data_IF_187826139017
#
_entry.id   IF_187826139017
#
_cell.length_a   1.000
_cell.length_b   1.000
_cell.length_c   1.000
_cell.angle_alpha   90.00
_cell.angle_beta   90.00
_cell.angle_gamma   90.00
#
_symmetry.space_group_name_H-M   'P 1'
#
loop_
_entity.id
_entity.type
_entity.pdbx_description
1 polymer ?
#
# COMPACT_ATOMS: atom_id res chain seq x y z
N UNK A 1 3.74 3.63 23.82
CA UNK A 1 4.89 3.79 24.78
C UNK A 1 4.28 5.40 23.86
N UNK A 2 3.79 6.05 24.53
CA UNK A 2 3.82 7.50 24.35
C UNK A 2 5.32 8.48 24.34
N UNK A 3 5.28 9.41 23.38
CA UNK A 3 6.93 10.34 23.16
C UNK A 3 6.67 11.69 24.15
N UNK A 4 6.54 11.29 25.36
CA UNK A 4 6.61 12.44 26.88
C UNK A 4 7.72 12.51 27.64
N UNK A 5 8.58 13.36 27.45
CA UNK A 5 9.69 13.29 28.58
C UNK A 5 9.46 13.27 30.17
N UNK A 6 10.61 13.27 31.17
CA UNK A 6 10.30 12.99 32.93
C UNK A 6 9.85 14.77 33.17
N UNK A 7 9.71 15.61 32.07
CA UNK A 7 8.81 16.99 32.54
C UNK A 7 7.57 16.81 32.06
N UNK A 8 6.96 16.07 31.18
CA UNK A 8 5.62 15.80 30.91
C UNK A 8 5.29 16.66 29.21
N UNK A 9 6.67 16.85 28.49
CA UNK A 9 6.59 17.53 27.52
C UNK A 9 6.66 16.44 26.23
N UNK A 10 6.28 17.03 25.02
CA UNK A 10 6.31 15.67 23.70
C UNK A 10 7.57 15.73 23.37
N UNK A 11 8.29 14.90 23.18
CA UNK A 11 9.50 14.25 22.48
C UNK A 11 9.40 13.69 21.13
N UNK A 12 8.93 14.44 19.86
CA UNK A 12 8.00 14.35 18.87
C UNK A 12 9.07 13.28 17.98
N UNK A 13 8.70 12.74 17.26
CA UNK A 13 9.68 11.66 16.34
C UNK A 13 8.69 11.79 14.75
N UNK A 14 10.15 12.36 14.14
CA UNK A 14 9.52 12.93 12.43
C UNK A 14 10.17 11.99 11.58
N UNK A 15 9.30 10.95 10.70
CA UNK A 15 9.46 10.59 9.90
C UNK A 15 9.04 11.04 8.43
N UNK A 16 10.25 10.93 7.57
CA UNK A 16 9.52 11.35 5.62
C UNK A 16 10.24 10.11 5.24
N UNK A 17 9.29 10.10 3.86
CA UNK A 17 9.57 9.31 3.01
C UNK A 17 9.32 9.87 1.70
N UNK A 18 10.22 9.90 0.66
CA UNK A 18 10.85 10.81 -0.27
C UNK A 18 10.73 9.57 -1.34
N UNK A 19 10.24 10.17 -2.52
CA UNK A 19 10.70 9.75 -3.76
C UNK A 19 11.93 10.36 -3.97
N UNK A 20 12.82 10.62 -3.70
CA UNK A 20 13.97 10.63 -4.26
C UNK A 20 15.11 9.85 -3.24
N UNK A 21 16.41 9.70 -4.36
CA UNK A 21 17.22 8.62 -3.64
C UNK A 21 17.70 9.30 -2.13
N UNK A 22 18.39 8.67 -1.47
CA UNK A 22 19.38 8.85 0.18
C UNK A 22 20.20 9.81 -0.52
N UNK A 23 20.67 9.59 -1.76
CA UNK A 23 22.30 10.33 -1.93
C UNK A 23 22.09 11.33 -3.03
N UNK A 24 20.61 11.72 -3.46
CA UNK A 24 19.95 12.70 -4.05
C UNK A 24 20.25 14.30 -3.34
N UNK A 25 20.69 15.43 -3.78
CA UNK A 25 20.41 16.56 -3.09
C UNK A 25 18.73 17.34 -3.01
N UNK A 26 17.95 16.73 -3.40
CA UNK A 26 16.38 16.63 -3.27
C UNK A 26 16.44 15.98 -1.75
N UNK A 27 17.00 15.00 -1.41
CA UNK A 27 16.89 14.61 -0.26
C UNK A 27 17.38 15.19 1.11
N UNK A 28 18.55 15.89 0.80
CA UNK A 28 19.47 16.42 1.79
C UNK A 28 18.90 17.93 1.80
N UNK A 29 18.37 18.54 0.86
CA UNK A 29 17.19 19.91 0.90
C UNK A 29 15.80 19.64 1.91
N UNK A 30 15.41 18.89 1.67
CA UNK A 30 13.86 18.26 2.31
C UNK A 30 14.41 18.32 3.68
N UNK A 31 15.41 17.43 4.26
CA UNK A 31 16.02 17.39 5.60
C UNK A 31 16.05 18.88 6.14
N UNK A 32 17.08 19.15 5.44
CA UNK A 32 17.37 20.61 5.94
C UNK A 32 16.47 21.73 6.29
N UNK A 33 15.44 21.89 5.08
CA UNK A 33 14.43 22.31 5.54
C UNK A 33 13.50 22.36 6.59
N UNK A 34 13.25 20.87 6.71
CA UNK A 34 12.58 20.58 8.32
C UNK A 34 13.58 20.77 9.17
N UNK A 35 14.18 20.63 9.25
CA UNK A 35 15.15 21.07 10.43
C UNK A 35 15.23 22.49 10.40
N UNK A 36 15.37 23.13 9.43
CA UNK A 36 15.14 24.93 9.86
C UNK A 36 13.30 25.06 10.23
N UNK A 37 12.56 24.75 9.61
CA UNK A 37 11.18 25.01 10.03
C UNK A 37 11.02 24.70 11.45
N UNK A 38 11.51 23.04 12.08
CA UNK A 38 11.83 22.75 13.60
C UNK A 38 12.38 23.81 14.04
N UNK A 39 13.52 24.34 13.64
CA UNK A 39 14.08 25.45 14.51
C UNK A 39 13.47 26.84 14.57
N UNK A 40 12.93 27.34 13.78
CA UNK A 40 12.09 28.52 13.57
C UNK A 40 10.69 28.33 14.22
N UNK A 41 10.61 27.26 14.72
CA UNK A 41 8.82 27.36 15.58
C UNK A 41 9.11 26.97 17.06
N UNK A 42 10.97 26.16 17.37
CA UNK A 42 11.20 25.88 18.40
C UNK A 42 10.75 24.75 19.03
N UNK A 43 10.61 23.62 17.92
CA UNK A 43 10.22 22.42 18.10
C UNK A 43 11.38 21.34 18.17
N UNK A 44 11.37 20.57 19.04
CA UNK A 44 12.62 19.85 19.38
C UNK A 44 12.52 18.16 18.76
N UNK A 45 12.31 17.50 17.88
CA UNK A 45 12.18 16.02 17.97
C UNK A 45 13.21 15.55 18.18
N UNK A 46 13.23 14.09 19.17
CA UNK A 46 13.85 13.22 19.51
C UNK A 46 14.74 12.72 18.25
N UNK A 47 14.43 12.48 16.99
CA UNK A 47 14.35 11.77 15.75
C UNK A 47 14.35 12.66 14.78
N UNK A 48 14.91 13.16 13.52
CA UNK A 48 14.60 13.23 11.75
C UNK A 48 15.13 12.23 11.54
N UNK A 49 14.43 11.46 10.43
CA UNK A 49 14.56 9.85 9.70
C UNK A 49 13.67 10.34 8.78
N UNK A 50 14.77 10.24 7.42
CA UNK A 50 14.45 10.68 6.06
C UNK A 50 14.69 9.43 5.38
N UNK A 51 13.33 8.75 5.00
CA UNK A 51 13.86 7.74 4.34
C UNK A 51 13.28 7.31 2.74
N UNK A 52 13.72 6.64 1.64
CA UNK A 52 13.65 6.79 0.19
C UNK A 52 12.84 5.68 -0.52
N UNK A 53 11.94 5.81 -1.02
CA UNK A 53 10.52 5.45 -1.78
C UNK A 53 11.64 5.37 -3.15
N UNK A 54 10.82 4.19 -4.26
CA UNK A 54 11.35 4.18 -5.72
C UNK A 54 10.79 5.57 -6.45
N UNK A 55 11.16 6.22 -6.97
CA UNK A 55 11.24 7.39 -7.85
C UNK A 55 9.21 7.46 -8.73
N UNK A 56 8.56 8.41 -8.41
CA UNK A 56 7.08 8.18 -8.47
C UNK A 56 5.88 6.88 -8.35
N UNK A 57 6.80 6.31 -7.26
CA UNK A 57 5.97 4.86 -7.20
C UNK A 57 5.00 4.97 -5.96
N UNK A 58 3.88 5.70 -6.57
CA UNK A 58 2.75 5.83 -5.30
C UNK A 58 2.27 4.51 -4.50
N UNK A 59 2.74 3.53 -5.17
CA UNK A 59 2.30 1.70 -4.66
C UNK A 59 2.97 1.82 -3.44
N UNK A 60 3.96 1.87 -3.82
CA UNK A 60 5.15 1.67 -2.69
C UNK A 60 5.26 2.86 -1.49
N UNK A 61 4.82 4.20 -1.95
CA UNK A 61 4.72 5.13 -1.21
C UNK A 61 3.83 5.15 -0.21
N UNK A 62 2.44 4.33 -0.72
CA UNK A 62 1.32 3.85 0.52
C UNK A 62 1.66 2.69 1.39
N UNK A 63 2.29 1.63 0.74
CA UNK A 63 2.68 0.72 1.11
C UNK A 63 3.48 0.64 2.66
N UNK A 64 4.88 1.09 2.21
CA UNK A 64 5.49 1.63 3.14
C UNK A 64 5.19 2.75 4.19
N UNK A 65 4.54 3.48 4.23
CA UNK A 65 3.89 4.41 5.25
C UNK A 65 2.75 3.38 5.97
N UNK A 66 1.89 2.68 5.49
CA UNK A 66 1.14 1.70 6.09
C UNK A 66 1.63 1.05 7.18
N UNK A 67 2.81 0.20 6.37
CA UNK A 67 3.77 -0.93 7.18
C UNK A 67 4.36 -0.09 8.47
N UNK A 68 4.83 1.19 8.39
CA UNK A 68 5.34 2.10 9.50
C UNK A 68 4.55 2.58 9.93
N UNK A 69 3.13 3.13 9.63
CA UNK A 69 2.92 3.77 10.44
C UNK A 69 1.61 2.67 11.39
N UNK A 70 1.22 1.75 10.82
CA UNK A 70 0.19 0.80 11.57
C UNK A 70 0.98 -0.27 12.35
N UNK A 71 2.49 -0.40 12.65
CA UNK A 71 3.34 -1.10 13.21
C UNK A 71 3.93 -0.05 13.98
N UNK A 72 3.71 1.18 14.15
CA UNK A 72 4.52 1.84 14.93
C UNK A 72 3.78 2.04 17.08
N UNK A 73 5.30 1.50 17.59
CA UNK A 73 4.57 1.65 18.87
C UNK A 73 4.60 2.69 19.58
N UNK A 74 5.08 3.93 19.02
CA UNK A 74 5.64 5.21 19.73
C UNK A 74 3.99 6.13 19.51
N UNK A 75 3.00 5.84 18.51
CA UNK A 75 1.67 5.98 19.11
C UNK A 75 1.80 7.96 18.56
N UNK A 76 1.17 8.69 20.13
CA UNK A 76 1.00 10.68 19.62
C UNK A 76 2.09 10.69 20.10
N UNK A 77 2.79 11.55 18.64
CA UNK A 77 4.07 12.74 18.63
C UNK A 77 4.79 11.75 17.78
N UNK A 78 3.98 10.22 17.27
CA UNK A 78 4.99 9.98 16.15
C UNK A 78 4.05 10.56 14.44
N UNK A 79 5.23 11.59 13.79
CA UNK A 79 4.93 12.16 12.80
C UNK A 79 5.38 11.85 11.30
N UNK A 80 4.56 10.84 10.35
CA UNK A 80 5.05 10.81 9.14
C UNK A 80 4.80 11.71 8.10
N UNK A 81 5.75 12.10 7.08
CA UNK A 81 5.50 13.25 6.25
C UNK A 81 5.76 11.75 4.83
N UNK A 82 4.58 11.96 4.01
CA UNK A 82 5.53 11.15 2.55
C UNK A 82 5.05 11.86 1.16
N UNK A 83 5.92 12.18 0.63
CA UNK A 83 5.86 12.91 -0.28
C UNK A 83 6.22 11.72 -1.49
N UNK A 84 5.02 11.57 -2.73
CA UNK A 84 5.31 10.55 -3.90
C UNK A 84 4.26 11.74 -4.91
N UNK A 85 4.79 12.71 -5.81
CA UNK A 85 4.17 13.22 -6.75
C UNK A 85 4.29 13.27 -7.99
N UNK A 86 3.71 12.29 -8.83
CA UNK A 86 3.78 11.63 -9.97
C UNK A 86 4.13 12.63 -10.96
N UNK A 87 3.00 13.99 -10.95
CA UNK A 87 2.54 15.20 -11.74
C UNK A 87 2.52 14.72 -13.01
N UNK A 88 1.23 13.26 -13.14
CA UNK A 88 0.84 13.26 -14.48
C UNK A 88 -0.52 13.83 -15.11
N UNK A 89 -0.02 15.44 -14.90
CA UNK A 89 -1.19 16.47 -15.53
C UNK A 89 -0.53 16.66 -16.90
N UNK A 90 -1.64 16.12 -18.00
CA UNK A 90 -0.89 16.16 -19.14
C UNK A 90 -2.02 18.25 -19.93
N UNK A 91 -2.67 18.57 -19.22
CA UNK A 91 -2.95 19.68 -19.82
C UNK A 91 -2.63 21.11 -18.65
N UNK A 92 -2.22 21.94 -18.50
CA UNK A 92 -2.04 23.46 -18.69
C UNK A 92 -1.19 24.35 -17.88
N UNK A 93 -0.78 25.55 -18.17
CA UNK A 93 -0.04 26.17 -17.80
C UNK A 93 -0.01 26.61 -16.38
N UNK A 94 -1.18 26.46 -15.68
CA UNK A 94 -1.63 26.79 -14.43
C UNK A 94 -1.35 25.02 -13.49
N UNK A 95 -0.52 24.28 -14.19
CA UNK A 95 -0.24 23.07 -13.38
C UNK A 95 -0.15 23.15 -11.70
N UNK A 96 -1.32 23.12 -10.67
CA UNK A 96 -1.16 22.51 -9.48
C UNK A 96 -0.73 21.36 -9.31
N UNK A 97 0.01 20.87 -8.43
CA UNK A 97 0.52 19.67 -7.53
C UNK A 97 -0.23 18.99 -7.13
N UNK A 98 -0.61 17.78 -6.73
CA UNK A 98 -1.13 17.17 -6.01
C UNK A 98 -1.14 17.45 -4.63
N UNK A 99 -2.49 17.59 -3.70
CA UNK A 99 -2.62 18.24 -2.27
C UNK A 99 -2.21 16.64 -1.61
N UNK A 100 -1.62 17.54 -0.64
CA UNK A 100 -1.63 16.72 0.74
C UNK A 100 -2.50 16.55 2.37
N UNK A 101 -3.03 15.55 2.26
CA UNK A 101 -3.93 15.42 3.19
C UNK A 101 -3.48 14.99 4.79
N UNK A 102 -4.29 14.72 6.08
CA UNK A 102 -3.06 14.61 7.13
C UNK A 102 -4.40 13.39 7.73
N UNK A 103 -3.78 12.22 7.75
CA UNK A 103 -4.17 11.32 8.77
C UNK A 103 -3.84 11.53 10.31
N UNK A 104 -4.84 10.80 11.03
CA UNK A 104 -4.84 10.41 12.38
C UNK A 104 -5.15 8.72 12.89
N UNK A 105 -4.43 8.39 13.02
CA UNK A 105 -4.77 7.01 13.24
C UNK A 105 -4.81 6.98 15.15
N UNK A 106 -6.01 5.94 14.92
CA UNK A 106 -6.46 5.56 16.87
C UNK A 106 -5.28 5.17 18.04
N UNK A 107 -3.80 4.87 17.24
CA UNK A 107 -2.71 5.30 18.22
C UNK A 107 -2.29 6.33 18.14
N UNK A 108 -2.74 7.45 17.61
CA UNK A 108 -2.59 8.81 18.13
C UNK A 108 -0.93 9.14 16.59
N UNK A 109 -0.85 8.20 16.25
CA UNK A 109 0.01 8.38 14.77
C UNK A 109 0.01 9.24 13.94
N UNK A 110 0.34 10.77 13.62
CA UNK A 110 -0.35 11.40 12.82
C UNK A 110 0.59 11.75 10.55
N UNK A 111 0.23 11.07 9.94
CA UNK A 111 0.50 11.21 8.58
C UNK A 111 0.40 12.80 7.69
N UNK A 112 0.75 12.88 7.07
CA UNK A 112 0.89 14.04 6.39
C UNK A 112 1.37 13.44 4.51
N UNK A 113 0.71 13.09 3.80
CA UNK A 113 0.88 12.13 3.06
C UNK A 113 0.37 13.56 1.50
N UNK A 114 0.86 13.22 0.50
CA UNK A 114 0.73 13.37 -0.41
C UNK A 114 -0.39 12.32 -1.51
N UNK A 115 -1.79 13.04 -1.67
CA UNK A 115 -2.81 12.23 -1.87
C UNK A 115 -2.51 12.47 -3.42
N UNK A 116 -1.67 11.22 -4.31
CA UNK A 116 -1.35 11.02 -5.61
C UNK A 116 -1.35 9.52 -5.75
N UNK A 117 -2.15 8.94 -7.10
CA UNK A 117 -1.98 8.02 -7.74
C UNK A 117 -2.86 6.48 -6.44
N UNK A 118 -2.02 6.17 -5.99
CA UNK A 118 -2.58 4.94 -4.68
C UNK A 118 -1.70 5.28 -3.48
N UNK A 119 -1.29 6.12 -3.37
CA UNK A 119 -0.59 6.42 -2.06
C UNK A 119 -1.59 6.07 -0.91
N UNK A 120 -2.93 6.67 -0.73
CA UNK A 120 -3.61 5.96 0.27
C UNK A 120 -4.62 5.03 0.04
N UNK A 121 -4.44 3.74 -1.28
CA UNK A 121 -4.84 2.45 -1.17
C UNK A 121 -4.58 1.63 0.30
N UNK A 122 -3.49 1.29 0.71
CA UNK A 122 -3.20 0.40 1.59
C UNK A 122 -3.98 0.73 2.75
N UNK A 123 -4.54 2.41 3.03
CA UNK A 123 -5.52 2.79 4.07
C UNK A 123 -7.17 2.56 4.02
N UNK A 124 -7.47 2.14 3.26
CA UNK A 124 -8.76 1.85 2.87
C UNK A 124 -9.72 1.46 4.30
N UNK A 125 -9.34 0.15 4.27
CA UNK A 125 -9.48 -1.22 5.47
C UNK A 125 -10.02 -0.02 6.48
N UNK A 126 -8.63 0.48 6.50
CA UNK A 126 -8.45 1.12 8.18
C UNK A 126 -9.52 2.37 8.31
N UNK A 127 -9.65 3.44 7.37
CA UNK A 127 -10.69 3.97 7.24
C UNK A 127 -11.75 3.87 7.29
N UNK A 128 -12.36 2.46 6.64
CA UNK A 128 -13.48 2.11 7.08
C UNK A 128 -14.02 1.40 8.02
N UNK A 129 -13.00 0.67 8.59
CA UNK A 129 -12.77 0.42 10.05
C UNK A 129 -12.53 1.82 11.22
N UNK A 130 -12.61 3.12 10.80
CA UNK A 130 -12.54 3.91 11.81
C UNK A 130 -11.03 4.11 12.51
N UNK A 131 -10.15 3.15 11.88
CA UNK A 131 -8.75 3.29 12.85
C UNK A 131 -7.97 4.60 12.67
N UNK A 132 -8.67 4.98 11.47
CA UNK A 132 -7.59 6.36 10.94
C UNK A 132 -8.44 7.15 10.53
N UNK A 133 -8.66 8.42 10.43
CA UNK A 133 -9.44 9.36 9.80
C UNK A 133 -8.16 10.41 8.63
N UNK A 134 -8.57 10.51 7.57
CA UNK A 134 -7.99 11.83 6.86
C UNK A 134 -8.45 12.95 7.09
N UNK A 135 -7.97 13.72 6.38
CA UNK A 135 -8.83 15.29 6.27
C UNK A 135 -7.67 16.23 5.60
N UNK A 136 -8.82 16.94 4.78
CA UNK A 136 -8.17 18.03 3.38
C UNK A 136 -7.22 18.79 4.22
N UNK A 137 -6.38 19.42 3.54
CA UNK A 137 -5.55 20.12 4.02
C UNK A 137 -5.60 21.87 3.27
N UNK A 138 -5.13 22.60 3.70
CA UNK A 138 -5.21 24.22 2.90
C UNK A 138 -3.75 24.32 2.49
N UNK A 139 -2.58 23.48 3.06
CA UNK A 139 -0.99 23.25 2.65
C UNK A 139 -0.95 23.84 1.40
N UNK A 140 -0.56 24.46 0.67
CA UNK A 140 -0.50 24.95 -0.77
C UNK A 140 0.10 23.94 -1.56
N UNK A 141 -0.51 23.74 -2.46
CA UNK A 141 -0.53 23.15 -4.02
C UNK A 141 0.17 23.48 -5.11
N UNK A 142 0.23 25.11 -5.02
CA UNK A 142 0.82 25.64 -6.71
C UNK A 142 1.96 27.04 -5.65
N UNK A 143 2.82 27.19 -6.59
CA UNK A 143 3.44 28.40 -6.01
C UNK A 143 5.14 28.15 -6.08
N UNK A 144 5.36 26.63 -5.90
CA UNK A 144 6.51 26.05 -5.70
C UNK A 144 6.30 24.99 -6.73
N UNK A 145 8.04 24.73 -7.63
CA UNK A 145 8.12 23.17 -8.32
C UNK A 145 8.64 22.20 -7.11
N UNK A 146 9.34 22.53 -6.21
CA UNK A 146 9.34 21.97 -4.92
C UNK A 146 9.29 22.04 -3.51
N UNK A 147 7.74 21.67 -3.64
CA UNK A 147 6.79 21.51 -2.38
C UNK A 147 7.37 21.02 -0.81
N UNK A 148 7.69 20.00 -1.12
CA UNK A 148 8.03 19.30 -0.26
C UNK A 148 9.36 19.70 0.36
N UNK A 149 10.32 20.63 -0.14
CA UNK A 149 11.38 21.72 0.37
C UNK A 149 10.65 22.94 1.06
N UNK A 150 9.79 23.65 -0.09
CA UNK A 150 9.39 24.90 0.11
C UNK A 150 7.73 25.34 0.86
N UNK A 151 7.00 23.74 1.25
CA UNK A 151 6.05 23.82 1.96
C UNK A 151 5.93 22.97 2.79
N UNK A 152 5.93 21.60 2.52
CA UNK A 152 5.55 20.48 3.77
C UNK A 152 6.17 20.73 4.87
N UNK A 153 7.63 20.90 4.91
CA UNK A 153 8.57 21.45 6.15
C UNK A 153 7.62 22.27 7.03
N UNK A 154 7.03 23.26 6.78
CA UNK A 154 6.90 23.77 7.17
C UNK A 154 5.27 23.29 8.49
N UNK A 155 4.39 22.95 7.46
CA UNK A 155 3.36 22.57 7.54
C UNK A 155 3.64 21.30 8.71
N UNK A 156 4.66 20.20 8.65
CA UNK A 156 5.49 19.27 9.37
C UNK A 156 5.61 20.02 10.98
N UNK A 157 5.88 21.00 10.67
CA UNK A 157 6.43 21.69 12.28
C UNK A 157 5.66 22.39 13.00
N UNK A 158 4.58 22.91 12.15
CA UNK A 158 3.20 23.92 12.91
C UNK A 158 2.68 22.24 13.30
N UNK A 159 2.21 21.35 12.56
CA UNK A 159 1.47 20.32 13.20
C UNK A 159 2.16 19.56 14.68
N UNK A 160 3.86 19.63 14.33
CA UNK A 160 4.49 19.47 15.76
C UNK A 160 3.92 20.46 16.82
N UNK A 161 4.07 21.65 16.69
CA UNK A 161 3.93 22.45 17.72
C UNK A 161 2.56 22.12 18.42
N UNK A 162 1.83 21.91 16.98
CA UNK A 162 -0.01 21.65 17.52
C UNK A 162 -0.10 20.75 18.41
N UNK A 163 0.70 19.52 18.19
CA UNK A 163 0.33 18.52 19.04
C UNK A 163 1.11 18.97 20.15
N UNK A 164 1.89 19.38 20.65
CA UNK A 164 2.63 19.65 22.33
C UNK A 164 2.22 20.14 22.78
N UNK A 165 1.32 21.51 22.18
CA UNK A 165 0.36 22.30 22.83
C UNK A 165 -0.83 21.70 23.15
N UNK A 166 -1.57 20.91 22.86
CA UNK A 166 -2.85 19.99 22.75
C UNK A 166 -2.34 19.54 23.66
N UNK A 167 -1.33 18.35 24.16
CA UNK A 167 -0.64 17.73 25.32
C UNK A 167 -1.02 18.65 26.31
N UNK A 168 0.02 19.67 26.21
CA UNK A 168 -0.57 21.29 27.56
C UNK A 168 -1.46 21.08 28.12
N UNK A 169 -2.00 21.51 26.93
CA UNK A 169 -3.46 22.03 27.53
C UNK A 169 -4.76 20.61 28.32
N UNK A 170 -4.36 19.52 27.03
CA UNK A 170 -5.66 18.50 27.25
C UNK A 170 -5.29 17.52 28.41
N UNK A 171 -3.80 17.31 28.54
CA UNK A 171 -3.11 16.29 28.88
C UNK A 171 -3.77 15.11 28.33
N UNK A 172 -2.76 13.77 28.57
CA UNK A 172 -2.47 12.92 28.15
C UNK A 172 -3.62 11.99 28.75
N UNK A 173 -4.09 12.12 29.54
CA UNK A 173 -5.25 10.93 30.05
C UNK A 173 -6.48 11.60 28.88
N UNK A 174 -6.92 13.01 28.57
CA UNK A 174 -7.80 13.40 27.80
C UNK A 174 -7.40 12.68 25.78
N UNK A 175 -6.35 12.76 26.03
CA UNK A 175 -5.54 12.64 24.42
C UNK A 175 -5.93 10.67 24.28
N UNK A 176 -5.77 9.94 24.93
CA UNK A 176 -5.61 8.67 25.27
C UNK A 176 -7.29 8.47 25.06
N UNK A 177 -8.21 9.34 25.87
CA UNK A 177 -10.02 9.57 25.85
C UNK A 177 -10.39 9.52 24.41
N UNK A 178 -9.62 10.64 23.98
CA UNK A 178 -10.28 11.08 22.43
C UNK A 178 -9.71 10.03 21.56
N UNK A 179 -8.43 9.91 21.46
CA UNK A 179 -8.19 8.72 20.60
C UNK A 179 -8.66 6.96 20.47
N UNK A 180 -9.02 6.78 21.88
CA UNK A 180 -10.05 5.79 22.18
C UNK A 180 -11.42 5.64 21.53
N UNK A 181 -12.35 7.06 21.53
CA UNK A 181 -12.94 7.44 21.09
C UNK A 181 -13.15 7.80 19.82
N UNK A 182 -12.02 7.89 18.91
CA UNK A 182 -11.92 8.31 17.50
C UNK A 182 -12.37 9.43 17.67
N UNK A 183 -12.30 10.51 18.08
CA UNK A 183 -12.61 12.03 18.06
C UNK A 183 -11.23 12.70 18.01
N UNK A 184 -10.63 11.93 16.58
CA UNK A 184 -9.66 11.99 16.14
C UNK A 184 -9.35 14.39 15.80
N UNK A 185 -10.65 14.73 15.40
CA UNK A 185 -11.07 16.15 15.06
C UNK A 185 -10.99 16.90 16.36
N UNK A 186 -11.17 16.45 17.49
CA UNK A 186 -10.70 17.02 18.76
C UNK A 186 -9.39 17.60 18.71
N UNK A 187 -8.75 16.46 18.74
CA UNK A 187 -7.13 16.41 19.06
C UNK A 187 -6.31 17.77 17.76
N UNK A 188 -7.11 17.53 16.54
CA UNK A 188 -6.74 18.46 15.40
C UNK A 188 -7.05 19.63 15.28
N UNK A 189 -8.46 19.85 16.12
CA UNK A 189 -8.95 21.27 15.71
C UNK A 189 -8.01 22.38 16.15
N UNK A 190 -8.25 23.24 15.47
CA UNK A 190 -7.39 24.83 15.55
C UNK A 190 -5.90 24.51 14.97
N UNK A 191 -5.91 23.55 13.93
CA UNK A 191 -4.40 23.24 13.26
C UNK A 191 -4.64 24.48 12.21
N UNK A 192 -4.18 25.08 11.87
CA UNK A 192 -4.61 26.35 10.66
C UNK A 192 -4.51 26.37 9.03
N UNK A 193 -4.62 24.73 9.09
CA UNK A 193 -4.66 24.14 7.53
C UNK A 193 -5.60 23.04 7.93
N UNK A 194 -6.00 22.56 8.60
CA UNK A 194 -7.09 21.94 9.05
C UNK A 194 -8.65 21.80 8.15
N UNK A 195 -8.67 20.71 7.03
CA UNK A 195 -10.01 20.74 6.47
C UNK A 195 -10.51 19.82 7.25
N UNK A 196 -11.66 20.11 5.91
CA UNK A 196 -13.05 18.69 6.13
C UNK A 196 -12.45 17.25 6.14
N UNK A 197 -13.11 16.31 6.57
CA UNK A 197 -13.00 15.31 6.76
C UNK A 197 -12.98 14.07 5.35
N UNK A 198 -11.97 13.26 5.05
CA UNK A 198 -12.03 12.93 3.29
C UNK A 198 -13.25 11.79 3.03
N UNK A 199 -13.96 11.44 2.28
CA UNK A 199 -14.93 10.52 2.15
C UNK A 199 -14.21 9.14 1.90
N UNK A 200 -14.65 7.99 2.31
CA UNK A 200 -14.40 7.09 1.93
C UNK A 200 -13.99 6.82 0.32
N UNK A 201 -14.67 7.71 -0.75
CA UNK A 201 -14.58 7.41 -1.95
C UNK A 201 -13.04 8.35 -2.80
N UNK A 202 -12.61 8.72 -1.81
CA UNK A 202 -11.30 9.42 -1.63
C UNK A 202 -9.63 8.43 -1.77
N UNK A 203 -10.39 7.35 -1.60
CA UNK A 203 -9.43 6.44 -1.38
C UNK A 203 -9.27 5.61 -2.87
N UNK A 204 -8.12 5.55 -3.56
CA UNK A 204 -7.79 4.55 -4.71
C UNK A 204 -7.72 3.02 -4.31
N UNK A 205 -8.60 1.72 -5.13
CA UNK A 205 -8.40 1.15 -4.87
C UNK A 205 -7.72 0.16 -5.72
N UNK A 206 -6.45 -1.14 -4.96
CA UNK A 206 -5.79 -1.54 -6.24
C UNK A 206 -6.69 -3.09 -6.06
N UNK A 207 -6.85 -4.20 -6.93
CA UNK A 207 -7.18 -5.24 -6.98
C UNK A 207 -6.57 -6.25 -6.73
N UNK A 208 -7.22 -7.03 -5.80
CA UNK A 208 -6.85 -7.77 -4.27
C UNK A 208 -5.78 -9.03 -4.97
N UNK A 209 -4.55 -9.21 -4.69
CA UNK A 209 -3.55 -10.18 -5.48
C UNK A 209 -2.69 -8.55 -6.50
N UNK A 210 -2.63 -8.11 -5.83
CA UNK A 210 -1.34 -6.73 -6.61
C UNK A 210 -0.63 -6.83 -6.04
N UNK A 211 0.88 -6.63 -6.91
CA UNK A 211 2.35 -6.43 -6.06
C UNK A 211 2.38 -5.09 -5.46
N UNK A 212 2.00 -5.37 -4.12
CA UNK A 212 2.44 -3.44 -3.15
C UNK A 212 4.34 -3.59 -3.62
N UNK A 213 4.99 -4.14 -2.91
CA UNK A 213 6.24 -3.98 -2.83
C UNK A 213 7.46 -5.44 -3.23
N UNK A 214 8.45 -5.10 -4.18
CA UNK A 214 8.96 -6.01 -3.88
C UNK A 214 11.02 -5.54 -3.16
N UNK A 215 11.08 -6.18 -2.10
CA UNK A 215 11.89 -6.47 -1.29
C UNK A 215 13.30 -6.92 -1.85
N UNK A 216 14.71 -6.16 -0.85
CA UNK A 216 16.23 -6.10 -1.20
C UNK A 216 16.14 -7.68 -2.17
N UNK A 217 15.83 -8.54 -1.03
CA UNK A 217 15.80 -9.97 -1.39
C UNK A 217 15.24 -10.66 -2.84
N UNK A 218 14.10 -9.91 -3.68
CA UNK A 218 13.42 -10.30 -4.58
C UNK A 218 12.17 -10.54 -4.12
N UNK A 219 11.67 -10.91 -2.72
CA UNK A 219 10.70 -11.34 -2.41
C UNK A 219 9.62 -10.51 -2.85
N UNK A 220 8.44 -10.79 -3.47
CA UNK A 220 7.56 -10.15 -3.92
C UNK A 220 5.94 -9.73 -3.25
N UNK A 221 5.50 -8.52 -2.50
CA UNK A 221 4.60 -8.86 -1.29
C UNK A 221 3.07 -7.92 -1.98
N UNK A 222 2.69 -9.12 -1.61
CA UNK A 222 1.33 -8.67 -2.59
C UNK A 222 0.20 -8.06 -1.41
N UNK A 223 -0.80 -7.63 -2.21
CA UNK A 223 -1.55 -6.63 -0.99
C UNK A 223 -3.13 -7.84 -0.60
N UNK A 224 -2.84 -9.04 -0.51
CA UNK A 224 -3.81 -9.71 -0.28
C UNK A 224 -3.20 -10.91 1.56
N UNK A 225 -4.32 -10.78 2.16
CA UNK A 225 -4.31 -11.26 3.23
C UNK A 225 -4.06 -13.26 3.24
N UNK A 226 -2.57 -12.99 4.00
CA UNK A 226 -2.38 -14.79 3.44
C UNK A 226 -3.36 -15.79 4.36
N UNK A 227 -3.87 -15.24 5.65
CA UNK A 227 -4.90 -16.80 5.40
C UNK A 227 -6.50 -16.59 4.90
N UNK A 228 -6.53 -15.42 3.68
CA UNK A 228 -7.69 -15.57 2.95
C UNK A 228 -7.27 -16.48 2.13
N UNK A 229 -6.31 -15.98 1.39
CA UNK A 229 -5.09 -17.55 0.28
C UNK A 229 -5.86 -18.72 0.82
N UNK A 230 -5.76 -19.20 2.39
CA UNK A 230 -5.56 -20.82 2.80
C UNK A 230 -7.04 -21.16 2.36
N UNK A 231 -7.83 -20.00 2.56
CA UNK A 231 -9.54 -20.94 2.62
C UNK A 231 -9.55 -21.77 0.91
N UNK A 232 -8.91 -21.39 -0.12
CA UNK A 232 -9.19 -21.56 -1.23
C UNK A 232 -7.84 -22.90 -1.49
N UNK A 233 -6.51 -22.87 -1.32
CA UNK A 233 -5.75 -23.26 -1.52
C UNK A 233 -4.99 -23.53 -0.13
N UNK A 234 -5.14 -25.05 0.24
CA UNK A 234 -4.26 -25.11 1.72
C UNK A 234 -2.79 -25.22 1.44
N UNK A 235 -1.84 -25.16 2.75
CA UNK A 235 -0.68 -25.72 2.15
C UNK A 235 -0.41 -26.67 1.57
N UNK A 236 1.04 -26.96 1.02
CA UNK A 236 1.47 -27.61 0.27
C UNK A 236 0.61 -27.75 -1.35
N UNK A 237 -0.60 -27.24 -1.70
CA UNK A 237 -1.25 -27.18 -2.99
C UNK A 237 -0.45 -26.62 -4.00
N UNK A 238 0.21 -26.92 -4.92
CA UNK A 238 0.74 -26.53 -6.31
C UNK A 238 -0.11 -25.95 -7.27
N UNK A 239 0.25 -24.41 -7.33
CA UNK A 239 -0.25 -23.65 -8.27
C UNK A 239 0.47 -23.09 -8.93
N UNK A 240 0.11 -22.52 -10.59
CA UNK A 240 0.16 -21.80 -11.69
C UNK A 240 0.20 -20.80 -11.39
N UNK A 241 1.43 -19.81 -11.33
CA UNK A 241 0.79 -18.05 -11.02
C UNK A 241 1.07 -17.51 -12.24
N UNK A 242 0.29 -16.95 -12.41
CA UNK A 242 0.39 -15.74 -13.91
C UNK A 242 0.72 -14.67 -12.99
N UNK A 243 2.31 -13.22 -13.54
CA UNK A 243 1.96 -12.55 -12.83
C UNK A 243 3.06 -11.35 -13.97
N UNK A 244 2.68 -10.19 -14.68
CA UNK A 244 2.47 -9.87 -15.90
C UNK A 244 2.96 -10.45 -16.76
N UNK A 245 4.10 -11.25 -17.86
CA UNK A 245 4.03 -11.70 -18.91
C UNK A 245 4.28 -12.90 -18.93
N UNK A 246 4.79 -13.04 -17.77
CA UNK A 246 5.35 -14.92 -16.82
C UNK A 246 4.14 -15.62 -16.56
N UNK A 247 4.64 -16.67 -16.11
CA UNK A 247 4.01 -18.05 -15.46
C UNK A 247 5.21 -18.52 -14.72
N UNK A 248 4.68 -19.10 -13.72
CA UNK A 248 5.62 -20.10 -12.52
C UNK A 248 4.62 -20.47 -11.92
N UNK A 249 5.33 -21.96 -11.90
CA UNK A 249 4.50 -23.04 -10.31
C UNK A 249 5.24 -22.07 -9.10
N UNK A 250 4.51 -22.90 -8.72
CA UNK A 250 4.51 -22.05 -6.78
C UNK A 250 3.97 -22.98 -6.04
N UNK A 251 4.50 -23.42 -4.92
CA UNK A 251 3.50 -24.30 -3.62
C UNK A 251 3.05 -23.05 -2.55
N UNK A 252 2.23 -23.26 -2.19
CA UNK A 252 1.33 -22.50 -1.05
C UNK A 252 2.13 -23.40 0.12
N UNK A 253 2.56 -22.15 1.36
CA UNK A 253 3.00 -22.49 2.24
C UNK A 253 2.34 -21.76 3.28
N UNK A 254 2.30 -22.02 5.01
CA UNK A 254 2.08 -20.95 5.83
C UNK A 254 2.69 -20.16 6.13
N UNK A 255 4.19 -20.55 5.99
CA UNK A 255 5.22 -19.43 6.82
C UNK A 255 6.09 -19.78 5.95
N UNK A 256 7.18 -18.39 5.58
CA UNK A 256 8.45 -18.46 3.95
C UNK A 256 9.29 -19.20 4.56
N UNK A 257 9.36 -19.83 5.58
CA UNK A 257 10.56 -20.51 6.24
C UNK A 257 10.13 -22.17 5.75
N UNK A 258 8.94 -23.09 5.60
CA UNK A 258 8.37 -24.05 5.79
C UNK A 258 8.63 -24.94 4.48
N UNK A 259 9.32 -24.43 3.43
CA UNK A 259 9.73 -25.15 2.04
C UNK A 259 11.27 -25.09 1.81
N UNK A 260 11.29 -26.47 1.27
CA UNK A 260 12.52 -26.46 0.52
C UNK A 260 13.81 -25.48 0.06
N UNK A 261 14.86 -25.53 -0.29
CA UNK A 261 15.67 -24.63 -0.73
C UNK A 261 14.99 -24.51 -2.65
N UNK A 262 15.36 -23.73 -3.38
CA UNK A 262 14.73 -23.78 -4.50
C UNK A 262 13.54 -24.10 -4.97
N UNK A 263 12.55 -23.70 -3.66
CA UNK A 263 11.23 -23.63 -4.15
C UNK A 263 10.22 -22.49 -3.88
N UNK A 264 9.98 -21.54 -5.47
CA UNK A 264 9.14 -20.62 -5.29
C UNK A 264 7.81 -21.08 -4.60
N UNK A 265 7.77 -20.42 -3.49
CA UNK A 265 6.27 -20.73 -2.72
C UNK A 265 5.57 -19.48 -2.58
N UNK A 266 3.94 -19.30 -2.92
CA UNK A 266 3.31 -18.25 -2.02
C UNK A 266 3.13 -18.58 -0.54
N UNK A 267 3.44 -17.45 0.44
CA UNK A 267 3.82 -17.92 1.79
C UNK A 267 3.00 -15.95 2.80
N UNK A 268 2.99 -16.97 3.84
CA UNK A 268 3.04 -15.46 4.60
C UNK A 268 4.48 -14.85 4.92
N UNK A 269 4.27 -13.52 4.24
CA UNK A 269 5.54 -12.45 4.29
C UNK A 269 5.36 -11.80 5.73
N UNK A 270 6.47 -11.54 6.18
CA UNK A 270 6.82 -10.52 7.07
C UNK A 270 5.92 -9.25 7.56
N UNK A 271 4.99 -8.70 5.90
CA UNK A 271 4.67 -7.53 5.86
C UNK A 271 3.46 -7.65 6.52
N UNK A 272 2.63 -6.90 7.14
CA UNK A 272 1.12 -7.08 7.37
C UNK A 272 0.92 -5.98 8.45
N UNK A 273 -0.55 -5.79 9.44
CA UNK A 273 -0.35 -4.88 10.17
C UNK A 273 -2.32 -5.09 11.02
N UNK A 274 -2.19 -4.46 12.10
CA UNK A 274 -3.57 -5.21 12.30
C UNK A 274 -4.33 -3.60 12.23
N UNK A 275 -5.72 -4.01 11.96
CA UNK A 275 -6.60 -2.96 11.30
C UNK A 275 -8.11 -3.49 11.84
N UNK A 276 -8.83 -2.63 12.68
CA UNK A 276 -10.00 -3.39 13.26
C UNK A 276 -10.04 -4.67 14.26
N UNK A 277 -11.33 -5.13 14.21
CA UNK A 277 -11.51 -6.29 15.09
C UNK A 277 -10.70 -7.78 14.45
N UNK A 278 -9.79 -7.74 13.41
CA UNK A 278 -10.30 -8.74 12.64
C UNK A 278 -8.85 -9.11 13.63
N UNK A 279 -7.85 -8.66 14.33
CA UNK A 279 -6.32 -8.12 14.61
C UNK A 279 -5.34 -8.48 13.44
N UNK A 280 -4.00 -8.85 13.87
CA UNK A 280 -2.92 -8.56 13.25
C UNK A 280 -2.79 -9.92 12.20
N UNK A 281 -3.07 -9.19 11.14
CA UNK A 281 -2.20 -10.67 9.99
C UNK A 281 -1.80 -9.92 8.69
N UNK A 282 -0.93 -10.85 8.25
CA UNK A 282 -0.20 -10.89 7.77
C UNK A 282 -0.46 -10.84 6.12
N UNK A 283 0.53 -10.57 4.99
CA UNK A 283 0.23 -10.38 3.49
C UNK A 283 0.73 -11.66 2.88
N UNK A 284 0.30 -12.04 1.52
CA UNK A 284 0.69 -12.70 0.95
C UNK A 284 2.02 -12.40 0.35
N UNK A 285 3.17 -13.09 0.03
CA UNK A 285 4.14 -13.23 -0.88
C UNK A 285 4.74 -14.16 -1.54
N UNK A 286 5.21 -14.00 -2.39
CA UNK A 286 5.84 -14.55 -3.41
C UNK A 286 7.84 -14.60 -2.96
N UNK A 287 8.21 -16.30 -2.41
CA UNK A 287 9.14 -16.51 -1.86
C UNK A 287 9.99 -17.19 -2.36
N UNK A 288 11.04 -17.04 -3.00
CA UNK A 288 12.15 -18.27 -2.72
C UNK A 288 13.60 -18.29 -1.85
N UNK A 289 13.41 -19.52 -1.35
CA UNK A 289 14.29 -19.64 -0.42
C UNK A 289 15.68 -20.42 -1.29
N UNK A 290 16.82 -19.06 -0.47
CA UNK A 290 18.22 -19.49 -1.37
C UNK A 290 17.82 -18.46 -2.48
N UNK A 291 17.17 -17.72 -3.08
CA UNK A 291 16.95 -17.00 -4.33
C UNK A 291 16.28 -16.12 -4.70
N UNK A 292 15.86 -15.51 -5.43
CA UNK A 292 14.99 -14.19 -5.51
C UNK A 292 13.89 -14.54 -6.49
N UNK A 293 12.98 -14.29 -5.77
CA UNK A 293 11.45 -14.74 -6.57
C UNK A 293 11.40 -13.89 -7.93
N UNK A 294 11.78 -12.70 -7.45
CA UNK A 294 11.63 -11.56 -8.37
C UNK A 294 12.29 -12.15 -9.98
N UNK A 295 13.02 -12.62 -9.72
CA UNK A 295 13.71 -13.65 -11.31
C UNK A 295 13.01 -14.53 -11.75
N UNK A 296 12.17 -14.75 -11.21
CA UNK A 296 11.32 -15.69 -12.62
C UNK A 296 9.92 -14.96 -12.84
N UNK A 297 9.62 -13.60 -12.64
CA UNK A 297 8.96 -12.30 -12.89
C UNK A 297 9.69 -11.73 -13.96
N UNK A 298 10.41 -11.79 -14.95
CA UNK A 298 11.27 -10.36 -15.22
C UNK A 298 10.06 -9.46 -16.08
N UNK A 299 10.48 -7.83 -15.78
CA UNK A 299 9.67 -6.93 -16.06
C UNK A 299 8.42 -6.79 -15.24
N UNK A 300 8.13 -7.13 -13.70
CA UNK A 300 7.05 -6.95 -12.84
C UNK A 300 7.11 -6.41 -12.43
N UNK A 301 5.99 -5.51 -12.33
CA UNK A 301 5.85 -4.21 -11.65
C UNK A 301 4.82 -4.25 -10.82
N UNK A 302 4.68 -2.90 -9.40
CA UNK A 302 3.88 -2.89 -8.24
C UNK A 302 2.71 -2.32 -9.49
N UNK A 303 1.66 -3.24 -8.59
CA UNK A 303 -0.23 -3.00 -9.23
C UNK A 303 -0.15 -4.06 -9.91
N UNK A 304 0.58 -4.35 -10.64
CA UNK A 304 0.62 -5.72 -11.49
C UNK A 304 -0.35 -7.00 -10.46
N UNK A 305 -1.14 -7.51 -10.89
CA UNK A 305 -1.92 -8.35 -10.30
C UNK A 305 -1.65 -9.96 -10.83
N UNK A 306 -1.48 -10.52 -9.43
CA UNK A 306 -1.22 -12.26 -9.84
C UNK A 306 -2.56 -12.65 -9.91
N UNK A 307 -2.07 -13.67 -11.06
CA UNK A 307 -3.56 -14.74 -11.11
C UNK A 307 -3.03 -16.09 -10.61
N UNK A 308 -3.71 -17.04 -9.89
CA UNK A 308 -3.48 -18.56 -9.77
C UNK A 308 -4.35 -19.54 -9.68
N UNK A 309 -4.17 -20.45 -10.08
CA UNK A 309 -4.98 -21.28 -10.38
C UNK A 309 -4.40 -23.06 -10.40
N UNK A 310 -5.00 -23.87 -10.12
CA UNK A 310 -4.30 -25.53 -10.08
C UNK A 310 -3.64 -25.62 -11.55
N UNK A 311 -2.53 -26.41 -12.07
CA UNK A 311 -2.42 -26.95 -13.29
C UNK A 311 -3.16 -28.06 -14.18
N UNK A 312 -3.75 -28.11 -12.91
CA UNK A 312 -4.98 -29.03 -13.40
C UNK A 312 -6.00 -28.21 -14.44
N UNK A 313 -6.65 -27.02 -13.95
CA UNK A 313 -7.89 -26.42 -14.38
C UNK A 313 -7.12 -25.60 -15.68
N UNK A 314 -5.73 -25.09 -15.50
CA UNK A 314 -5.33 -24.73 -16.68
C UNK A 314 -5.50 -25.51 -17.49
N UNK A 315 -5.07 -26.72 -17.45
CA UNK A 315 -5.09 -27.68 -18.70
C UNK A 315 -6.35 -28.10 -19.30
N UNK A 316 -7.46 -27.73 -18.60
CA UNK A 316 -8.87 -27.89 -18.63
C UNK A 316 -9.17 -26.78 -19.48
N UNK A 317 -8.92 -25.64 -19.37
CA UNK A 317 -8.88 -24.54 -19.76
C UNK A 317 -8.77 -24.48 -21.20
N UNK A 318 -6.99 -24.81 -21.23
CA UNK A 318 -6.37 -24.61 -22.86
C UNK A 318 -6.90 -25.69 -23.39
N UNK A 319 -7.37 -26.90 -22.90
CA UNK A 319 -8.30 -27.61 -23.85
C UNK A 319 -9.58 -27.43 -24.64
N UNK A 320 -10.12 -26.71 -23.35
CA UNK A 320 -11.53 -26.21 -23.77
C UNK A 320 -11.27 -24.94 -25.09
N UNK A 321 -9.69 -24.24 -24.87
CA UNK A 321 -9.90 -22.86 -26.25
C UNK A 321 -9.30 -23.51 -27.40
N UNK A 322 -8.64 -24.78 -27.23
CA UNK A 322 -8.04 -25.60 -28.54
C UNK A 322 -9.01 -26.10 -29.42
N UNK A 323 -10.15 -27.08 -28.57
CA UNK A 323 -11.12 -27.21 -29.19
C UNK A 323 -12.17 -26.03 -29.67
N UNK A 324 -11.94 -24.83 -29.40
CA UNK A 324 -13.18 -24.06 -29.68
C UNK A 324 -13.61 -24.20 -30.97
N UNK A 325 -14.55 -23.40 -31.58
CA UNK A 325 -14.95 -23.08 -33.29
C UNK A 325 -13.76 -21.88 -33.25
N UNK A 326 -13.58 -21.90 -34.83
CA UNK A 326 -12.95 -20.97 -35.07
C UNK A 326 -13.18 -19.40 -35.06
N UNK A 327 -14.69 -19.01 -35.07
CA UNK A 327 -14.84 -18.06 -34.74
C UNK A 327 -14.85 -17.39 -33.45
N UNK A 328 -14.96 -18.06 -32.32
CA UNK A 328 -14.00 -17.87 -31.04
C UNK A 328 -13.01 -17.73 -30.73
N UNK A 329 -12.20 -18.63 -31.52
CA UNK A 329 -10.45 -18.28 -31.81
C UNK A 329 -10.34 -16.98 -31.98
N UNK A 330 -10.72 -16.62 -33.61
CA UNK A 330 -10.69 -15.58 -34.05
C UNK A 330 -10.97 -14.61 -33.37
N UNK A 331 -11.85 -14.71 -32.42
CA UNK A 331 -12.54 -13.35 -31.10
C UNK A 331 -11.31 -13.07 -30.05
N UNK A 332 -11.37 -14.42 -29.32
CA UNK A 332 -10.07 -13.92 -28.27
C UNK A 332 -8.61 -13.56 -28.78
N UNK A 333 -8.53 -14.28 -30.19
CA UNK A 333 -7.08 -14.15 -30.86
C UNK A 333 -6.49 -15.22 -29.99
N UNK A 334 -6.90 -16.27 -30.00
CA UNK A 334 -6.53 -17.39 -29.12
C UNK A 334 -5.06 -17.83 -30.23
N UNK A 335 -4.61 -17.38 -31.24
CA UNK A 335 -3.45 -17.89 -31.83
C UNK A 335 -2.32 -16.85 -31.69
N UNK A 336 -2.05 -15.91 -30.48
CA UNK A 336 -1.13 -15.09 -31.00
C UNK A 336 -1.41 -15.31 -28.68
N UNK A 337 -2.06 -15.72 -28.48
CA UNK A 337 -2.37 -15.60 -26.79
C UNK A 337 -1.51 -16.64 -26.00
N UNK A 338 -0.85 -16.02 -25.12
CA UNK A 338 -0.08 -17.15 -24.12
C UNK A 338 -0.51 -17.32 -22.80
N UNK A 339 -0.57 -18.29 -22.17
CA UNK A 339 -0.57 -19.20 -21.16
C UNK A 339 -1.07 -17.49 -19.61
N UNK A 340 0.09 -16.71 -19.66
CA UNK A 340 -0.32 -15.64 -18.77
C UNK A 340 -1.32 -14.72 -19.27
N UNK A 341 -1.68 -14.49 -20.42
CA UNK A 341 -2.72 -13.92 -21.13
C UNK A 341 -3.71 -14.33 -21.20
N UNK A 342 -4.35 -16.00 -21.32
CA UNK A 342 -5.40 -16.46 -21.09
C UNK A 342 -6.13 -15.97 -19.29
N UNK A 343 -5.09 -16.34 -18.24
CA UNK A 343 -5.11 -16.19 -16.95
C UNK A 343 -5.71 -14.60 -16.46
N UNK A 344 -5.02 -13.65 -17.49
CA UNK A 344 -5.39 -12.53 -16.68
C UNK A 344 -6.73 -12.31 -17.77
N UNK A 345 -7.25 -12.84 -18.81
CA UNK A 345 -8.90 -13.01 -19.09
C UNK A 345 -9.29 -13.48 -18.20
N UNK A 346 -9.31 -14.54 -18.08
CA UNK A 346 -10.07 -15.23 -16.77
C UNK A 346 -10.58 -14.55 -15.49
N UNK A 347 -9.67 -14.04 -15.12
CA UNK A 347 -9.76 -12.65 -13.80
C UNK A 347 -10.42 -11.81 -14.63
N UNK A 348 -10.34 -10.98 -15.82
CA UNK A 348 -11.38 -9.87 -15.80
C UNK A 348 -12.26 -10.13 -16.05
N UNK A 349 -12.75 -11.36 -16.81
CA UNK A 349 -14.15 -12.04 -17.00
C UNK A 349 -14.66 -12.48 -15.05
N UNK A 350 -13.89 -12.32 -14.48
CA UNK A 350 -14.50 -12.48 -12.98
C UNK A 350 -14.55 -14.12 -12.92
N UNK A 351 -13.75 -15.10 -13.31
CA UNK A 351 -13.69 -16.24 -13.28
C UNK A 351 -12.91 -16.88 -12.23
N UNK A 352 -12.15 -15.45 -12.63
CA UNK A 352 -10.93 -15.96 -10.63
C UNK A 352 -10.85 -14.45 -10.28
N UNK A 353 -11.40 -14.83 -8.77
CA UNK A 353 -11.18 -13.27 -8.38
C UNK A 353 -10.79 -13.48 -7.46
N UNK A 354 -10.32 -12.08 -7.40
CA UNK A 354 -9.02 -11.27 -5.81
C UNK A 354 -7.91 -12.17 -6.10
N UNK A 355 -7.10 -12.99 -7.28
CA UNK A 355 -6.43 -13.57 -8.13
C UNK A 355 -6.30 -14.86 -7.44
N UNK A 356 -7.13 -15.50 -6.76
CA UNK A 356 -7.09 -16.87 -6.32
C UNK A 356 -7.77 -17.32 -5.67
N UNK A 357 -9.03 -17.04 -5.88
CA UNK A 357 -10.68 -17.44 -5.57
C UNK A 357 -11.28 -17.95 -6.97
N UNK A 358 -11.00 -19.48 -7.41
CA UNK A 358 -11.26 -20.20 -8.97
C UNK A 358 -12.75 -20.60 -8.66
N UNK A 359 -13.25 -20.53 -7.66
CA UNK A 359 -14.93 -21.14 -7.52
C UNK A 359 -15.62 -21.14 -9.16
N UNK A 360 -15.62 -19.77 -9.27
CA UNK A 360 -16.58 -19.13 -10.51
C UNK A 360 -15.65 -20.24 -11.98
N UNK A 361 -14.75 -20.35 -11.80
CA UNK A 361 -13.92 -20.81 -12.97
C UNK A 361 -14.86 -22.23 -12.81
N UNK A 362 -14.21 -23.26 -11.85
CA UNK A 362 -14.52 -24.13 -11.65
C UNK A 362 -16.02 -24.87 -12.00
N UNK A 363 -17.10 -24.20 -11.56
CA UNK A 363 -18.37 -24.32 -11.97
C UNK A 363 -18.72 -23.72 -13.05
N UNK A 364 -17.74 -22.69 -14.03
CA UNK A 364 -17.55 -22.68 -15.83
C UNK A 364 -17.21 -23.87 -16.74
N UNK A 365 -15.91 -24.41 -15.62
CA UNK A 365 -15.27 -25.40 -16.12
C UNK A 365 -16.13 -26.86 -16.23
N UNK A 366 -17.43 -26.83 -15.25
CA UNK A 366 -18.27 -27.90 -14.89
C UNK A 366 -19.59 -27.95 -15.43
N UNK A 367 -19.91 -26.50 -15.99
CA UNK A 367 -21.09 -26.25 -16.85
C UNK A 367 -20.97 -26.47 -18.14
N UNK A 368 -19.33 -26.38 -18.52
CA UNK A 368 -18.98 -26.42 -19.87
C UNK A 368 -19.36 -25.08 -20.66
N UNK A 369 -19.56 -23.48 -20.21
CA UNK A 369 -20.13 -22.98 -20.62
C UNK A 369 -18.69 -21.33 -20.75
N UNK A 370 -17.44 -21.91 -20.20
CA UNK A 370 -16.34 -21.15 -19.92
C UNK A 370 -16.08 -20.20 -21.57
N UNK A 371 -15.90 -20.64 -22.59
CA UNK A 371 -16.09 -19.83 -23.87
C UNK A 371 -17.13 -18.65 -23.99
N UNK A 372 -18.42 -18.99 -23.65
CA UNK A 372 -19.25 -18.14 -23.31
C UNK A 372 -18.87 -16.66 -22.82
N UNK A 373 -18.41 -17.30 -21.29
CA UNK A 373 -17.78 -16.21 -20.66
C UNK A 373 -16.90 -15.65 -20.54
N UNK A 374 -15.73 -15.87 -21.75
CA UNK A 374 -14.65 -15.42 -22.31
C UNK A 374 -14.98 -14.41 -23.09
N UNK A 375 -16.38 -14.32 -23.82
CA UNK A 375 -16.43 -13.68 -24.98
C UNK A 375 -17.54 -12.27 -24.28
N UNK A 376 -17.72 -12.61 -23.00
CA UNK A 376 -18.75 -10.76 -22.54
C UNK A 376 -17.61 -10.03 -22.07
#
# INVERSE_FOLDING_TARGET
MELIDAEGRLTPVLKILTDYPRDDLAHDEVHQSLVTACVKRGVWPANIDVGAIPSLDTIIAGFKTAQLVFNSQLGYGHIFHTNCAPRKNIVSVQSKGEKIVLGMTRTGVVILVVNSGYTLAPFYEAVHAGEVTFYQTSVPDAGSQFRSRDYFPDAMADLTLHLSDKLKVLGKERIRKLLQAHAFHEILQGLDYLGDPLNLGSFPHLPEGSVYYVDSFGNIKLNYKHYKLLNFHPPGTPLVVALGNTVSDVIVGDAGFSMGEGVVALTSGSSGWAVGREGKYMFSEIFLRGGRADSHFPGLKTGDQVVAMTRADLQKVIDMLRNASRDVSDKLDLYNTSEPRIMQALSRAKLIRNGFDTTELQNALSRGDLLKRLMV
#
